data_IF_139384488727
#
_entry.id   IF_139384488727
#
_cell.length_a   1.000
_cell.length_b   1.000
_cell.length_c   1.000
_cell.angle_alpha   90.00
_cell.angle_beta   90.00
_cell.angle_gamma   90.00
#
_symmetry.space_group_name_H-M   'P 1'
#
loop_
_entity.id
_entity.type
_entity.pdbx_description
1 polymer ?
#
# COMPACT_ATOMS: atom_id res chain seq x y z
N UNK A 1 -19.68 -45.28 2.43
CA UNK A 1 -17.94 -44.70 2.06
C UNK A 1 -18.18 -43.72 0.79
N UNK A 2 -18.19 -42.58 1.33
CA UNK A 2 -17.92 -40.98 0.73
C UNK A 2 -19.54 -40.29 -0.53
N UNK A 3 -20.30 -40.11 0.23
CA UNK A 3 -21.44 -38.99 0.06
C UNK A 3 -20.44 -37.74 -1.17
N UNK A 4 -20.77 -37.70 -2.53
CA UNK A 4 -20.80 -36.24 -2.72
C UNK A 4 -21.86 -35.88 -3.53
N UNK A 5 -22.97 -34.67 -3.15
CA UNK A 5 -24.25 -33.87 -3.54
C UNK A 5 -24.10 -32.84 -4.41
N UNK A 6 -23.90 -32.83 -5.85
CA UNK A 6 -23.96 -31.41 -6.62
C UNK A 6 -25.11 -31.45 -7.50
N UNK A 7 -26.03 -30.51 -6.79
CA UNK A 7 -26.66 -29.83 -7.85
C UNK A 7 -26.00 -27.80 -7.94
N UNK A 8 -26.22 -27.34 -8.88
CA UNK A 8 -26.27 -26.11 -9.58
C UNK A 8 -25.61 -25.33 -10.74
N UNK A 9 -26.80 -25.31 -11.94
CA UNK A 9 -26.86 -24.48 -12.95
C UNK A 9 -25.65 -23.70 -13.63
N UNK A 10 -26.16 -24.63 -14.78
CA UNK A 10 -25.54 -24.04 -15.86
C UNK A 10 -25.84 -22.62 -15.90
N UNK A 11 -24.83 -21.18 -16.61
CA UNK A 11 -24.44 -20.87 -16.98
C UNK A 11 -24.13 -20.72 -18.22
N UNK A 12 -24.77 -20.95 -19.63
CA UNK A 12 -24.11 -20.94 -20.64
C UNK A 12 -23.13 -19.43 -21.51
N UNK A 13 -21.89 -19.64 -21.26
CA UNK A 13 -21.50 -18.85 -22.24
C UNK A 13 -22.14 -18.18 -23.49
N UNK A 14 -22.11 -16.88 -22.89
CA UNK A 14 -22.25 -16.09 -24.74
C UNK A 14 -20.87 -14.96 -23.96
N UNK A 15 -19.89 -15.31 -23.65
CA UNK A 15 -18.49 -14.46 -23.47
C UNK A 15 -17.97 -14.42 -24.96
N UNK A 16 -18.75 -12.78 -25.36
CA UNK A 16 -18.22 -12.73 -26.67
C UNK A 16 -16.25 -12.76 -26.80
N UNK A 17 -15.69 -12.60 -27.81
CA UNK A 17 -14.04 -12.46 -27.89
C UNK A 17 -13.11 -11.89 -27.20
N UNK A 18 -13.97 -10.27 -27.33
CA UNK A 18 -13.23 -9.63 -26.87
C UNK A 18 -13.15 -9.74 -25.16
N UNK A 19 -14.34 -10.50 -24.59
CA UNK A 19 -13.53 -10.37 -23.38
C UNK A 19 -12.58 -11.33 -22.85
N UNK A 20 -12.41 -12.04 -23.66
CA UNK A 20 -11.24 -13.13 -22.82
C UNK A 20 -9.52 -12.72 -23.36
N UNK A 21 -9.62 -11.63 -24.92
CA UNK A 21 -8.88 -11.49 -25.21
C UNK A 21 -8.35 -9.67 -24.05
N UNK A 22 -9.82 -9.48 -23.58
CA UNK A 22 -9.17 -8.33 -22.29
C UNK A 22 -8.54 -8.55 -21.34
N UNK A 23 -9.57 -10.22 -20.72
CA UNK A 23 -8.94 -10.62 -19.50
C UNK A 23 -7.54 -10.96 -19.98
N UNK A 24 -7.13 -11.62 -21.09
CA UNK A 24 -5.69 -12.25 -21.58
C UNK A 24 -4.32 -10.75 -21.40
N UNK A 25 -4.86 -9.78 -22.05
CA UNK A 25 -4.33 -8.66 -21.86
C UNK A 25 -4.14 -7.92 -20.69
N UNK A 26 -5.17 -7.96 -19.50
CA UNK A 26 -4.70 -7.38 -18.47
C UNK A 26 -4.02 -8.61 -17.19
N UNK A 27 -4.32 -9.58 -17.80
CA UNK A 27 -3.48 -11.00 -16.95
C UNK A 27 -1.93 -10.96 -17.24
N UNK A 28 -1.61 -10.41 -18.85
CA UNK A 28 -0.60 -9.99 -19.00
C UNK A 28 -0.09 -8.84 -18.84
N UNK A 29 -0.73 -7.37 -18.70
CA UNK A 29 -0.25 -6.62 -17.94
C UNK A 29 -0.02 -6.93 -16.60
N UNK A 30 -0.94 -7.01 -15.70
CA UNK A 30 -0.67 -7.32 -14.55
C UNK A 30 1.02 -8.19 -14.62
N UNK A 31 0.67 -9.37 -14.92
CA UNK A 31 2.13 -10.21 -15.17
C UNK A 31 3.18 -9.59 -15.56
N UNK A 32 3.59 -8.05 -16.69
CA UNK A 32 4.75 -7.75 -16.90
C UNK A 32 4.94 -6.27 -15.88
N UNK A 33 3.95 -6.13 -15.46
CA UNK A 33 4.80 -5.18 -14.31
C UNK A 33 4.65 -6.13 -12.54
N UNK A 34 4.21 -7.14 -12.10
CA UNK A 34 4.93 -7.87 -11.72
C UNK A 34 6.13 -8.57 -12.05
N UNK A 35 6.59 -8.99 -13.16
CA UNK A 35 8.08 -9.54 -13.68
C UNK A 35 8.60 -8.09 -13.53
N UNK A 36 8.16 -7.26 -14.24
CA UNK A 36 9.20 -5.79 -14.47
C UNK A 36 9.74 -5.23 -13.08
N UNK A 37 8.90 -5.44 -12.14
CA UNK A 37 9.53 -5.51 -10.49
C UNK A 37 10.70 -6.26 -10.08
N UNK A 38 10.43 -7.80 -10.84
CA UNK A 38 11.42 -8.79 -10.28
C UNK A 38 12.66 -8.58 -11.00
N UNK A 39 12.57 -7.99 -12.30
CA UNK A 39 13.84 -7.44 -13.11
C UNK A 39 14.58 -6.46 -12.98
N UNK A 40 14.13 -5.19 -12.40
CA UNK A 40 14.98 -4.24 -11.56
C UNK A 40 15.32 -4.22 -10.20
N UNK A 41 16.57 -3.68 -10.40
CA UNK A 41 18.08 -3.94 -9.13
C UNK A 41 17.15 -2.93 -7.92
N UNK A 42 16.07 -2.86 -7.14
CA UNK A 42 15.48 -1.56 -6.52
C UNK A 42 16.63 -1.81 -5.43
N UNK A 43 17.05 -1.01 -4.30
CA UNK A 43 17.70 -0.84 -3.42
C UNK A 43 17.10 -0.35 -2.12
N UNK A 44 15.89 0.21 -2.53
CA UNK A 44 15.17 1.04 -1.00
C UNK A 44 13.88 1.12 -1.37
N UNK A 45 12.96 0.13 -1.00
CA UNK A 45 11.12 0.51 -1.67
C UNK A 45 10.89 1.00 -0.08
N UNK A 46 10.15 1.96 -1.09
CA UNK A 46 8.65 2.50 -0.08
C UNK A 46 7.49 1.66 0.64
N UNK A 47 6.92 1.63 1.28
CA UNK A 47 5.27 1.06 1.44
C UNK A 47 5.04 1.38 2.74
N UNK A 48 3.89 2.65 1.95
CA UNK A 48 2.93 3.35 2.72
C UNK A 48 1.75 2.73 2.84
N UNK A 49 1.55 2.93 3.90
CA UNK A 49 0.15 2.21 4.78
C UNK A 49 -1.11 2.97 5.42
N UNK A 50 -1.87 2.05 5.25
CA UNK A 50 -3.20 3.34 5.87
C UNK A 50 -3.96 2.22 6.96
N UNK A 51 -3.54 1.29 7.21
CA UNK A 51 -3.94 -0.05 8.02
C UNK A 51 -5.42 -0.87 7.52
N UNK A 52 -6.07 -0.01 6.00
CA UNK A 52 -6.60 -0.95 5.52
C UNK A 52 -6.22 -2.36 4.77
N UNK A 53 -7.17 -3.71 4.65
CA UNK A 53 -6.99 -4.55 4.29
C UNK A 53 -5.85 -4.78 2.79
N UNK A 54 -5.93 -4.25 1.97
CA UNK A 54 -5.38 -3.66 1.20
C UNK A 54 -3.54 -3.58 0.74
N UNK A 55 -3.61 -2.11 1.88
CA UNK A 55 -2.22 -1.63 2.23
C UNK A 55 -1.92 -2.35 3.07
N UNK A 56 -2.63 -3.67 3.83
CA UNK A 56 -1.76 -4.54 4.84
C UNK A 56 -1.10 -5.73 3.82
N UNK A 57 -2.11 -6.04 2.84
CA UNK A 57 -1.76 -6.97 1.85
C UNK A 57 -0.40 -6.59 1.15
N UNK A 58 -0.62 -5.33 0.55
CA UNK A 58 0.65 -4.63 -0.09
C UNK A 58 2.26 -4.87 0.45
N UNK A 59 1.84 -4.71 1.81
CA UNK A 59 2.75 -4.72 2.63
C UNK A 59 3.16 -6.10 2.80
N UNK A 60 2.28 -7.10 3.41
CA UNK A 60 2.61 -8.20 3.03
C UNK A 60 3.35 -8.96 1.73
N UNK A 61 3.24 -8.61 0.64
CA UNK A 61 3.24 -8.97 -0.21
C UNK A 61 5.07 -8.65 -0.67
N UNK A 62 5.49 -7.28 0.12
CA UNK A 62 6.28 -6.52 -0.20
C UNK A 62 7.42 -6.79 0.35
N UNK A 63 6.95 -7.12 1.85
CA UNK A 63 7.79 -7.86 3.18
C UNK A 63 8.38 -9.18 2.53
N UNK A 64 7.79 -9.76 1.96
CA UNK A 64 7.74 -11.32 1.57
C UNK A 64 8.81 -11.12 0.11
N UNK A 65 8.93 -9.95 -0.81
CA UNK A 65 10.05 -10.17 -1.68
C UNK A 65 11.23 -9.19 -0.97
N UNK A 66 11.04 -8.41 0.08
CA UNK A 66 12.51 -7.61 0.22
C UNK A 66 12.71 -8.80 1.23
N UNK A 67 12.33 -9.45 2.17
CA UNK A 67 13.24 -10.69 3.05
C UNK A 67 14.14 -11.24 1.95
N UNK A 68 13.64 -11.77 0.61
CA UNK A 68 14.39 -12.96 -0.27
C UNK A 68 15.18 -11.84 -1.13
N UNK A 69 15.59 -10.65 -0.71
CA UNK A 69 16.32 -9.55 -1.47
C UNK A 69 16.69 -8.89 -1.16
N UNK A 70 18.35 -8.34 -1.01
CA UNK A 70 19.01 -7.28 0.12
C UNK A 70 19.08 -6.06 0.02
N UNK A 71 17.33 -5.81 -0.21
CA UNK A 71 16.78 -4.79 -0.44
C UNK A 71 15.77 -3.94 0.77
N UNK A 72 16.34 -2.81 1.42
CA UNK A 72 16.04 -1.56 2.60
C UNK A 72 14.00 -1.98 2.51
N UNK A 73 13.56 -1.70 3.31
CA UNK A 73 11.99 -1.75 3.35
C UNK A 73 11.83 -0.78 4.24
N UNK A 74 11.33 0.69 3.67
CA UNK A 74 10.61 1.71 4.55
C UNK A 74 8.98 1.45 4.97
N UNK A 75 8.50 0.97 5.91
CA UNK A 75 6.94 1.44 6.19
C UNK A 75 7.04 2.89 6.83
N UNK A 76 5.63 3.52 6.33
CA UNK A 76 5.69 4.84 6.19
C UNK A 76 3.82 5.00 7.03
N UNK A 77 3.40 5.43 7.98
CA UNK A 77 2.28 6.02 8.05
C UNK A 77 2.37 7.47 8.54
N UNK A 78 1.06 7.92 7.57
CA UNK A 78 1.04 9.27 7.83
C UNK A 78 0.23 9.61 8.33
N UNK A 79 -0.19 10.32 9.90
CA UNK A 79 -1.14 10.81 10.29
C UNK A 79 -0.96 12.15 9.69
N UNK A 80 -2.63 11.92 8.95
CA UNK A 80 -3.55 13.18 8.32
C UNK A 80 -3.49 14.62 8.72
N UNK A 81 -2.55 15.45 9.21
CA UNK A 81 -3.40 16.45 9.75
C UNK A 81 -3.41 17.40 9.10
N UNK A 82 -4.04 17.64 7.82
CA UNK A 82 -4.97 18.54 6.93
C UNK A 82 -6.87 18.05 7.22
N UNK A 83 -6.87 16.87 7.13
CA UNK A 83 -8.03 16.44 7.88
C UNK A 83 -8.39 17.22 9.08
N UNK A 84 -7.79 17.72 9.95
CA UNK A 84 -8.14 18.02 10.88
C UNK A 84 -8.13 20.01 10.56
N UNK A 85 -7.95 20.13 9.64
CA UNK A 85 -8.01 21.21 9.49
C UNK A 85 -9.24 21.97 8.65
N UNK A 86 -10.03 21.22 7.97
CA UNK A 86 -11.10 21.94 7.19
C UNK A 86 -12.31 21.34 7.23
N UNK A 87 -13.03 22.16 8.19
CA UNK A 87 -14.38 22.28 9.10
C UNK A 87 -14.70 23.13 10.14
N UNK A 88 -14.60 24.61 9.99
CA UNK A 88 -15.04 25.27 11.18
C UNK A 88 -15.43 24.87 12.57
N UNK A 89 -14.89 24.85 13.01
CA UNK A 89 -15.21 24.60 15.00
C UNK A 89 -14.65 23.23 15.72
N UNK A 90 -13.47 22.65 15.62
CA UNK A 90 -12.70 21.70 16.14
C UNK A 90 -11.53 22.39 16.84
N UNK A 91 -10.88 22.29 17.61
CA UNK A 91 -9.93 22.44 18.38
C UNK A 91 -8.77 22.12 17.64
N UNK A 92 -7.89 22.55 17.08
CA UNK A 92 -6.44 22.65 16.89
C UNK A 92 -6.63 21.44 17.91
N UNK A 93 -6.10 19.85 17.23
CA UNK A 93 -5.94 18.72 18.36
C UNK A 93 -5.00 19.34 19.61
N UNK A 94 -4.69 19.32 20.56
CA UNK A 94 -3.78 20.46 21.17
C UNK A 94 -2.50 19.23 21.66
N UNK A 95 -1.21 19.42 21.59
CA UNK A 95 -0.04 19.06 21.78
C UNK A 95 -0.27 17.15 22.05
N UNK A 96 -0.89 17.57 23.65
CA UNK A 96 -1.05 16.35 24.74
C UNK A 96 -1.96 15.51 23.63
N UNK A 97 -3.06 15.89 22.88
CA UNK A 97 -3.58 15.02 22.02
C UNK A 97 -3.05 14.32 20.49
N UNK A 98 -2.20 15.22 20.14
CA UNK A 98 -1.17 14.79 19.12
C UNK A 98 -0.27 13.90 19.20
N UNK A 99 -0.08 13.73 20.16
CA UNK A 99 1.24 12.91 21.28
C UNK A 99 0.80 11.91 21.48
N UNK A 100 -0.50 11.65 22.17
CA UNK A 100 -1.29 10.38 22.42
C UNK A 100 -1.66 9.55 21.26
N UNK A 101 -1.80 10.75 20.09
CA UNK A 101 -2.15 9.90 19.02
C UNK A 101 -0.98 9.29 18.25
N UNK A 102 0.22 10.02 18.64
CA UNK A 102 1.65 9.07 18.21
C UNK A 102 1.87 8.26 18.96
N UNK A 103 1.73 8.11 19.96
CA UNK A 103 1.92 6.84 20.86
C UNK A 103 1.01 5.35 20.50
N UNK A 104 -0.30 5.77 20.30
CA UNK A 104 -1.33 4.82 19.47
C UNK A 104 -0.50 4.29 18.71
N UNK A 105 -0.12 4.93 17.62
CA UNK A 105 0.73 4.50 16.06
C UNK A 105 1.74 4.00 16.59
N UNK A 106 2.26 4.73 17.13
CA UNK A 106 3.67 3.96 17.81
C UNK A 106 3.43 2.09 17.78
N UNK A 107 2.62 2.46 19.08
CA UNK A 107 2.87 0.90 19.48
C UNK A 107 2.26 0.15 18.23
N UNK A 108 1.20 0.73 18.00
CA UNK A 108 0.61 -0.42 16.83
C UNK A 108 1.57 -0.87 15.79
N UNK A 109 2.80 0.35 15.65
CA UNK A 109 3.64 0.40 13.91
C UNK A 109 4.78 -1.10 14.95
N UNK A 110 5.08 -0.83 16.04
CA UNK A 110 6.27 -1.94 16.53
C UNK A 110 5.66 -3.32 16.95
N UNK A 111 4.67 -3.00 17.49
CA UNK A 111 3.96 -4.81 16.78
C UNK A 111 3.31 -5.11 15.28
N UNK A 112 3.62 -4.82 14.24
CA UNK A 112 3.56 -4.83 12.87
C UNK A 112 4.61 -5.27 13.17
N UNK A 113 6.32 -4.53 12.94
CA UNK A 113 7.45 -4.68 12.89
C UNK A 113 8.08 -5.55 13.82
N UNK A 114 7.35 -6.12 14.91
CA UNK A 114 7.63 -7.46 15.49
C UNK A 114 7.56 -8.87 14.86
N UNK A 115 6.37 -8.46 14.38
CA UNK A 115 5.27 -9.76 13.65
C UNK A 115 6.43 -9.92 12.60
N UNK A 116 6.66 -8.87 11.84
CA UNK A 116 7.19 -8.64 10.45
C UNK A 116 9.02 -9.55 10.68
N UNK A 117 9.39 -9.04 11.90
CA UNK A 117 10.44 -9.69 12.66
C UNK A 117 10.34 -11.00 12.87
N UNK A 118 9.52 -11.54 13.43
CA UNK A 118 9.17 -12.80 13.71
C UNK A 118 9.11 -14.02 12.72
N UNK A 119 8.70 -13.33 11.75
CA UNK A 119 8.22 -13.74 10.12
C UNK A 119 9.44 -14.53 9.54
N UNK A 120 10.75 -13.61 10.02
CA UNK A 120 11.97 -14.36 9.37
C UNK A 120 12.59 -12.95 8.83
N UNK A 121 12.37 -11.71 8.97
CA UNK A 121 13.05 -10.57 7.87
C UNK A 121 13.60 -9.87 9.33
N UNK A 122 15.16 -9.25 8.47
CA UNK A 122 16.44 -8.82 9.68
C UNK A 122 15.86 -7.26 10.04
N UNK A 123 16.34 -6.90 11.28
CA UNK A 123 16.07 -5.78 11.65
C UNK A 123 17.09 -4.88 11.10
N UNK A 124 17.45 -5.36 10.52
CA UNK A 124 18.78 -4.07 9.52
C UNK A 124 17.90 -3.86 8.42
N UNK A 125 16.73 -4.63 8.18
CA UNK A 125 16.45 -4.47 6.68
C UNK A 125 15.14 -3.66 7.04
N UNK A 126 14.22 -3.86 7.38
CA UNK A 126 12.67 -3.28 7.83
C UNK A 126 13.18 -1.96 8.79
N UNK A 127 12.51 -1.08 8.30
CA UNK A 127 12.42 0.49 9.10
C UNK A 127 11.22 0.51 9.63
N UNK A 128 10.41 1.44 10.62
CA UNK A 128 9.60 2.24 10.03
C UNK A 128 9.68 3.40 10.76
N UNK A 129 8.28 4.33 10.26
CA UNK A 129 8.33 5.58 9.83
C UNK A 129 6.92 6.45 10.11
N UNK A 130 6.76 7.28 11.32
CA UNK A 130 5.38 7.64 11.20
C UNK A 130 5.91 9.44 10.96
N UNK A 131 4.61 10.22 10.38
CA UNK A 131 5.49 11.13 10.31
C UNK A 131 3.95 12.04 10.29
N UNK A 132 3.74 13.08 10.34
CA UNK A 132 2.66 14.04 10.59
C UNK A 132 2.18 15.04 9.30
N UNK A 133 1.58 15.17 8.70
CA UNK A 133 1.06 15.86 7.53
C UNK A 133 0.27 15.50 6.47
N UNK A 134 0.00 16.54 5.23
CA UNK A 134 -0.13 15.76 4.24
C UNK A 134 0.33 14.35 3.10
N UNK A 135 -0.65 13.48 3.42
CA UNK A 135 -0.05 11.81 3.17
C UNK A 135 0.74 12.23 1.93
N UNK A 136 -0.32 13.11 1.02
CA UNK A 136 0.41 13.31 -0.96
C UNK A 136 1.93 13.86 -0.58
N UNK A 137 2.23 15.00 -0.16
CA UNK A 137 3.43 15.70 0.06
C UNK A 137 4.03 14.56 0.48
N UNK A 138 4.08 14.29 1.86
CA UNK A 138 4.75 13.24 2.86
C UNK A 138 5.55 12.60 2.10
N UNK A 139 4.21 11.86 1.11
CA UNK A 139 4.96 10.70 0.38
C UNK A 139 5.81 10.97 -0.64
N UNK A 140 5.31 11.97 -1.72
CA UNK A 140 5.99 12.14 -2.64
C UNK A 140 6.95 13.02 -2.90
N UNK A 141 7.41 14.18 -1.93
CA UNK A 141 8.47 14.83 -1.77
C UNK A 141 9.38 14.74 -0.43
N UNK A 142 8.53 14.97 0.76
CA UNK A 142 9.62 15.17 1.87
C UNK A 142 10.02 13.94 2.41
N UNK A 143 9.68 12.36 2.16
CA UNK A 143 10.12 11.22 2.36
C UNK A 143 10.98 10.75 1.17
N UNK A 144 11.01 10.86 -0.28
CA UNK A 144 11.45 10.57 -1.14
C UNK A 144 12.62 11.31 -0.98
N UNK A 145 13.05 12.80 -1.02
CA UNK A 145 14.27 13.29 -0.65
C UNK A 145 14.87 12.60 0.23
N UNK A 146 14.43 12.77 1.70
CA UNK A 146 15.18 11.88 2.57
C UNK A 146 15.58 10.54 2.49
N UNK A 147 15.31 9.89 2.13
CA UNK A 147 15.82 8.58 2.58
C UNK A 147 16.14 7.64 0.56
N UNK A 148 15.51 8.40 -0.24
CA UNK A 148 16.04 8.13 -1.88
C UNK A 148 15.90 7.08 -2.56
N UNK A 149 13.75 6.46 -1.69
CA UNK A 149 13.36 5.56 -2.33
C UNK A 149 13.37 4.76 -3.31
N UNK A 150 13.93 4.30 -4.21
CA UNK A 150 13.47 4.08 -6.12
C UNK A 150 12.00 3.44 -6.10
N UNK A 151 11.53 2.70 -5.43
CA UNK A 151 9.91 2.13 -5.63
C UNK A 151 9.37 2.71 -4.41
N UNK A 152 7.44 2.73 -5.21
CA UNK A 152 6.47 2.93 -3.80
C UNK A 152 5.88 1.51 -4.31
N UNK A 153 5.56 1.01 -2.95
CA UNK A 153 4.41 0.28 -3.39
C UNK A 153 3.25 -0.21 -2.57
N UNK A 154 2.24 0.47 -3.43
CA UNK A 154 1.04 1.01 -2.63
C UNK A 154 -0.21 -0.51 -2.98
N UNK A 155 -1.40 -0.70 -1.60
CA UNK A 155 -2.41 -1.24 -2.04
C UNK A 155 -3.53 -0.35 -2.94
N UNK A 156 -4.07 -1.12 -3.97
CA UNK A 156 -5.04 -0.61 -4.87
C UNK A 156 -6.34 -0.31 -3.56
N UNK A 157 -7.26 1.18 -3.94
CA UNK A 157 -7.67 1.40 -2.56
C UNK A 157 -9.58 0.25 -3.68
N UNK A 158 -10.35 -0.32 -2.85
CA UNK A 158 -11.15 -1.09 -3.33
C UNK A 158 -12.46 -0.33 -4.41
N UNK A 159 -12.83 -0.41 -5.38
CA UNK A 159 -13.40 -0.05 -6.29
C UNK A 159 -15.20 0.28 -5.32
N UNK A 160 -15.54 0.20 -4.30
CA UNK A 160 -16.89 0.88 -3.71
C UNK A 160 -16.24 2.08 -3.21
N UNK A 161 -14.89 2.20 -2.99
CA UNK A 161 -14.20 2.99 -2.43
C UNK A 161 -14.29 4.41 -3.54
N UNK A 162 -14.02 3.99 -4.51
CA UNK A 162 -13.34 4.65 -5.67
C UNK A 162 -14.73 5.78 -6.12
N UNK A 163 -15.56 5.56 -5.77
CA UNK A 163 -16.70 6.88 -6.70
C UNK A 163 -17.14 7.88 -5.64
N UNK A 164 -16.10 7.75 -4.54
CA UNK A 164 -16.17 9.54 -3.53
C UNK A 164 -14.27 9.58 -3.87
N UNK A 165 -13.43 9.20 -4.48
CA UNK A 165 -12.36 9.22 -4.33
C UNK A 165 -11.67 10.15 -5.90
N UNK A 166 -12.91 10.22 -7.25
CA UNK A 166 -12.26 10.18 -8.20
C UNK A 166 -11.45 11.74 -8.62
N UNK A 167 -11.06 12.71 -7.85
CA UNK A 167 -10.53 14.06 -8.13
C UNK A 167 -8.91 14.18 -7.11
N UNK A 168 -8.91 13.50 -5.80
CA UNK A 168 -7.78 13.90 -5.17
C UNK A 168 -7.26 12.65 -3.97
N UNK A 169 -7.67 11.31 -4.46
CA UNK A 169 -7.00 10.06 -3.19
C UNK A 169 -5.45 10.55 -3.72
N UNK A 170 -4.94 10.08 -2.15
CA UNK A 170 -3.40 9.63 -1.88
C UNK A 170 -3.23 8.67 -3.18
N UNK A 171 -3.33 8.02 -3.41
CA UNK A 171 -3.50 7.35 -4.48
C UNK A 171 -3.03 7.25 -5.46
N UNK A 172 -4.35 8.12 -6.54
CA UNK A 172 -3.80 9.06 -7.50
C UNK A 172 -3.19 9.90 -7.72
N UNK A 173 -2.97 10.85 -6.52
CA UNK A 173 -1.73 11.80 -6.28
C UNK A 173 -0.10 11.12 -6.41
N UNK A 174 0.03 10.13 -5.56
CA UNK A 174 1.11 9.23 -5.83
C UNK A 174 1.49 8.64 -6.87
N UNK A 175 0.50 7.80 -7.74
CA UNK A 175 0.52 7.29 -8.80
C UNK A 175 1.23 8.26 -10.03
N UNK A 176 0.65 9.72 -9.72
CA UNK A 176 0.65 10.84 -10.88
C UNK A 176 2.16 11.36 -10.45
N UNK A 177 2.71 11.70 -9.29
CA UNK A 177 3.76 12.99 -9.19
C UNK A 177 5.20 12.51 -8.27
N UNK A 178 4.94 11.08 -8.14
CA UNK A 178 5.92 10.82 -7.50
C UNK A 178 6.92 10.82 -8.92
N UNK A 179 8.20 10.76 -7.83
CA UNK A 179 9.71 10.54 -8.95
C UNK A 179 10.20 9.41 -8.68
N UNK A 180 9.68 8.68 -8.53
CA UNK A 180 10.34 7.22 -8.15
C UNK A 180 9.06 5.90 -9.12
N UNK A 181 9.54 5.07 -9.38
CA UNK A 181 8.66 3.86 -9.61
C UNK A 181 7.43 3.56 -8.83
N UNK A 182 6.43 3.09 -9.33
CA UNK A 182 5.62 2.54 -8.65
C UNK A 182 4.79 1.37 -9.16
N UNK A 183 4.92 0.74 -8.13
CA UNK A 183 3.82 -0.53 -8.04
C UNK A 183 2.67 -0.71 -6.96
N UNK A 184 1.57 -1.18 -7.71
CA UNK A 184 0.31 -1.24 -7.44
C UNK A 184 0.08 -3.15 -7.14
N UNK A 185 -0.37 -2.89 -5.76
CA UNK A 185 -0.79 -4.77 -5.25
C UNK A 185 -2.28 -4.77 -5.48
N UNK A 186 -2.98 -5.59 -6.07
CA UNK A 186 -4.19 -5.91 -5.62
C UNK A 186 -4.74 -6.55 -4.52
#
# INVERSE_FOLDING_TARGET
MLTLRNNEFIYILKFSFLTAIIMICLYSILCTRKCFFMSNNYQRILCPISWSDNSMNALKETVNYTRNHNIQLDILYVIDSTLLAFGSFQPVMSPQQQKELAEIYEKKMTNLIQKILDEGSSMYQVHSHIRFGDPRKVICENFLEEYRNDLIVLGQPHLNHLHRALTGSVYTYVSKYASCDILTIH
#
